data_IF_047811671127
#
_entry.id   IF_047811671127
#
_cell.length_a   1.000
_cell.length_b   1.000
_cell.length_c   1.000
_cell.angle_alpha   90.00
_cell.angle_beta   90.00
_cell.angle_gamma   90.00
#
_symmetry.space_group_name_H-M   'P 1'
#
loop_
_entity.id
_entity.type
_entity.pdbx_description
1 polymer ?
#
# COMPACT_ATOMS: atom_id res chain seq x y z
N UNK A 1 20.84 1.90 23.49
CA UNK A 1 19.63 2.16 22.96
C UNK A 1 18.17 1.12 23.31
N UNK A 2 17.18 1.34 23.31
CA UNK A 2 15.77 0.85 23.01
C UNK A 2 15.74 0.87 21.88
N UNK A 3 14.45 0.00 21.94
CA UNK A 3 13.29 -1.31 20.41
C UNK A 3 13.25 -0.01 19.84
N UNK A 4 12.79 0.81 20.42
CA UNK A 4 12.11 2.21 19.73
C UNK A 4 12.79 2.97 19.28
N UNK A 5 13.92 3.40 19.46
CA UNK A 5 15.18 4.35 19.42
C UNK A 5 15.87 3.28 18.01
N UNK A 6 15.96 2.27 18.26
CA UNK A 6 16.75 1.19 17.22
C UNK A 6 16.24 1.43 15.88
N UNK A 7 14.74 0.98 16.01
CA UNK A 7 13.64 0.76 15.09
C UNK A 7 13.46 2.72 13.96
N UNK A 8 13.37 3.28 14.95
CA UNK A 8 13.64 4.79 14.82
C UNK A 8 15.42 5.20 13.54
N UNK A 9 16.44 4.37 14.27
CA UNK A 9 17.58 4.84 13.31
C UNK A 9 17.33 4.39 12.46
N UNK A 10 16.84 2.87 11.69
CA UNK A 10 16.70 2.09 10.42
C UNK A 10 15.68 2.55 9.55
N UNK A 11 14.40 3.12 10.19
CA UNK A 11 13.15 3.47 9.31
C UNK A 11 14.22 5.24 8.94
N UNK A 12 14.94 6.18 9.88
CA UNK A 12 15.42 7.10 8.97
C UNK A 12 16.29 7.09 7.73
N UNK A 13 17.35 5.77 8.41
CA UNK A 13 18.34 5.04 7.48
C UNK A 13 17.55 4.82 5.62
N UNK A 14 16.52 4.18 6.09
CA UNK A 14 15.06 3.61 4.90
C UNK A 14 14.98 4.70 4.09
N UNK A 15 14.16 5.54 4.81
CA UNK A 15 13.95 7.16 4.32
C UNK A 15 15.16 7.90 3.44
N UNK A 16 16.38 7.88 4.54
CA UNK A 16 17.38 8.37 3.43
C UNK A 16 18.07 8.16 2.29
N UNK A 17 18.12 7.19 2.47
CA UNK A 17 18.61 6.01 1.43
C UNK A 17 17.55 5.79 0.07
N UNK A 18 16.60 6.02 0.68
CA UNK A 18 15.51 6.04 -0.99
C UNK A 18 16.07 7.16 -1.52
N UNK A 19 15.79 6.52 -3.21
CA UNK A 19 16.56 7.67 -4.40
C UNK A 19 17.49 8.03 -4.57
N UNK A 20 18.22 7.63 -3.52
CA UNK A 20 20.32 8.13 -3.38
C UNK A 20 20.86 8.02 -4.04
N UNK A 21 21.06 6.61 -5.07
CA UNK A 21 21.93 5.87 -6.05
C UNK A 21 21.06 6.64 -7.41
N UNK A 22 20.56 6.89 -7.82
CA UNK A 22 19.59 7.34 -9.18
C UNK A 22 20.07 9.38 -8.88
N UNK A 23 21.03 9.11 -10.22
CA UNK A 23 22.09 10.39 -10.13
C UNK A 23 22.10 11.03 -11.86
N UNK A 24 20.82 10.11 -12.87
CA UNK A 24 20.95 10.02 -13.72
C UNK A 24 19.80 9.28 -14.53
N UNK A 25 19.46 9.60 -16.34
CA UNK A 25 17.78 9.07 -16.62
C UNK A 25 18.46 7.75 -17.10
N UNK A 26 19.43 7.28 -17.44
CA UNK A 26 20.22 5.69 -17.82
C UNK A 26 19.99 5.26 -16.80
N UNK A 27 20.21 5.52 -15.68
CA UNK A 27 20.56 4.35 -14.56
C UNK A 27 19.09 4.21 -13.57
N UNK A 28 17.99 5.51 -13.36
CA UNK A 28 16.45 5.12 -13.66
C UNK A 28 15.90 4.35 -14.62
N UNK A 29 16.10 4.50 -15.82
CA UNK A 29 15.53 3.51 -16.61
C UNK A 29 16.29 2.06 -16.66
N UNK A 30 16.97 1.65 -16.48
CA UNK A 30 17.50 0.22 -16.04
C UNK A 30 17.18 -0.13 -15.04
N UNK A 31 16.76 0.72 -13.62
CA UNK A 31 16.59 0.17 -11.97
C UNK A 31 15.31 -0.37 -12.32
N UNK A 32 14.48 1.30 -13.28
CA UNK A 32 12.64 1.31 -12.68
C UNK A 32 11.90 -0.33 -13.40
N UNK A 33 12.62 -1.48 -13.93
CA UNK A 33 11.86 -2.66 -14.19
C UNK A 33 12.04 -3.30 -12.95
N UNK A 34 13.27 -3.61 -12.26
CA UNK A 34 13.89 -4.38 -11.50
C UNK A 34 12.81 -3.73 -9.87
N UNK A 35 12.90 -2.30 -9.82
CA UNK A 35 12.02 -1.68 -8.86
C UNK A 35 10.47 -1.78 -8.45
N UNK A 36 9.90 -2.25 -9.90
CA UNK A 36 8.42 -2.64 -10.17
C UNK A 36 8.28 -3.42 -9.98
N UNK A 37 8.81 -4.81 -10.16
CA UNK A 37 8.64 -5.78 -9.99
C UNK A 37 8.83 -6.49 -8.24
N UNK A 38 10.19 -5.35 -7.58
CA UNK A 38 9.83 -5.52 -5.94
C UNK A 38 8.73 -4.97 -5.84
N UNK A 39 7.60 -3.93 -5.70
CA UNK A 39 6.72 -3.24 -5.17
C UNK A 39 5.72 -4.70 -5.65
N UNK A 40 5.44 -5.31 -6.47
CA UNK A 40 4.23 -6.23 -7.13
C UNK A 40 4.64 -7.32 -5.80
N UNK A 41 5.84 -7.55 -5.60
CA UNK A 41 5.99 -8.76 -4.88
C UNK A 41 5.67 -8.39 -3.81
N UNK A 42 6.33 -7.23 -3.04
CA UNK A 42 6.08 -6.52 -1.38
C UNK A 42 4.25 -6.52 -0.98
N UNK A 43 3.81 -5.99 -2.72
CA UNK A 43 2.07 -6.29 -2.53
C UNK A 43 1.22 -7.61 -2.40
N UNK A 44 2.15 -8.74 -2.74
CA UNK A 44 1.60 -10.34 -2.86
C UNK A 44 0.93 -10.39 -3.87
N UNK A 45 1.35 -9.49 -5.10
CA UNK A 45 0.41 -9.77 -6.44
C UNK A 45 1.21 -10.15 -7.80
N UNK A 46 2.57 -10.54 -8.04
CA UNK A 46 3.34 -10.61 -8.72
C UNK A 46 2.31 -11.82 -9.49
N UNK A 47 1.72 -13.06 -9.05
CA UNK A 47 1.21 -14.12 -10.09
C UNK A 47 -0.41 -13.14 -10.42
N UNK A 48 -0.77 -12.72 -9.96
CA UNK A 48 -1.82 -11.93 -10.97
C UNK A 48 -1.26 -11.04 -11.89
N UNK A 49 -0.59 -9.99 -11.74
CA UNK A 49 -0.18 -9.29 -12.73
C UNK A 49 0.73 -10.28 -13.72
N UNK A 50 0.96 -11.41 -13.61
CA UNK A 50 1.78 -12.07 -14.45
C UNK A 50 1.01 -12.88 -15.15
N UNK A 51 -0.70 -13.05 -14.96
CA UNK A 51 -1.75 -13.56 -15.73
C UNK A 51 -1.79 -13.22 -16.90
N UNK A 52 -1.40 -14.38 -18.16
CA UNK A 52 -2.01 -14.10 -19.74
C UNK A 52 -3.55 -13.65 -19.69
N UNK A 53 -4.30 -14.46 -18.95
CA UNK A 53 -5.58 -14.45 -19.46
C UNK A 53 -6.23 -14.03 -17.85
N UNK A 54 -6.90 -12.86 -17.88
CA UNK A 54 -7.29 -12.45 -16.69
C UNK A 54 -8.60 -12.64 -16.73
N UNK A 55 -9.62 -13.37 -15.26
CA UNK A 55 -10.68 -13.89 -15.04
C UNK A 55 -11.67 -12.63 -16.26
N UNK A 56 -13.51 -13.06 -16.32
CA UNK A 56 -14.19 -11.95 -16.73
C UNK A 56 -14.74 -11.21 -15.26
N UNK A 57 -14.91 -9.54 -15.61
CA UNK A 57 -15.40 -9.10 -14.48
C UNK A 57 -16.86 -9.50 -14.09
N UNK A 58 -17.61 -10.12 -14.51
CA UNK A 58 -18.95 -10.24 -13.97
C UNK A 58 -20.24 -9.08 -13.98
N UNK A 59 -19.79 -8.37 -14.36
CA UNK A 59 -20.36 -7.00 -14.35
C UNK A 59 -21.66 -7.02 -13.88
N UNK A 60 -22.01 -6.21 -12.78
CA UNK A 60 -23.97 -6.48 -12.59
C UNK A 60 -24.21 -5.14 -12.08
N UNK A 61 -25.14 -4.39 -13.20
CA UNK A 61 -25.83 -3.52 -12.89
C UNK A 61 -27.36 -3.17 -12.11
N UNK A 62 -27.02 -2.79 -10.69
CA UNK A 62 -28.32 -3.11 -9.65
C UNK A 62 -29.23 -2.07 -9.85
N UNK A 63 -29.04 -1.01 -10.39
CA UNK A 63 -29.80 0.52 -10.29
C UNK A 63 -29.45 1.55 -11.54
N UNK A 64 -30.53 2.49 -11.33
CA UNK A 64 -29.94 3.39 -12.01
C UNK A 64 -30.47 4.50 -11.79
N UNK A 65 -29.62 6.18 -11.57
CA UNK A 65 -29.96 7.24 -11.09
C UNK A 65 -29.63 8.24 -12.15
N UNK A 66 -30.93 8.92 -12.61
CA UNK A 66 -30.81 9.70 -13.78
C UNK A 66 -30.83 10.73 -13.13
N UNK A 67 -29.96 11.97 -13.84
CA UNK A 67 -29.75 13.43 -12.89
C UNK A 67 -29.66 14.31 -14.16
N UNK A 68 -29.79 15.44 -14.27
CA UNK A 68 -29.92 16.57 -15.14
C UNK A 68 -28.64 16.36 -16.02
N UNK A 69 -27.42 16.38 -15.44
CA UNK A 69 -25.91 16.56 -16.30
C UNK A 69 -25.18 15.17 -16.39
N UNK A 70 -25.66 14.29 -15.79
CA UNK A 70 -24.95 12.97 -15.13
C UNK A 70 -26.06 11.82 -15.44
N UNK A 71 -25.47 10.33 -15.55
CA UNK A 71 -26.28 9.28 -14.85
C UNK A 71 -25.42 9.00 -13.96
N UNK A 72 -26.09 7.95 -13.10
CA UNK A 72 -25.11 7.19 -12.01
C UNK A 72 -25.64 5.55 -12.12
N UNK A 73 -24.76 4.63 -12.52
CA UNK A 73 -25.02 3.55 -12.89
C UNK A 73 -24.37 2.77 -11.30
N UNK A 74 -25.27 1.96 -10.52
CA UNK A 74 -24.68 1.18 -9.27
C UNK A 74 -24.56 -0.08 -9.48
N UNK A 75 -23.02 -0.53 -9.34
CA UNK A 75 -22.57 -1.52 -9.96
C UNK A 75 -21.87 -2.74 -8.94
N UNK A 76 -21.44 -3.84 -9.09
CA UNK A 76 -20.50 -4.65 -8.76
C UNK A 76 -19.89 -5.39 -9.77
N UNK A 77 -18.54 -5.88 -9.74
CA UNK A 77 -18.00 -6.34 -10.43
C UNK A 77 -17.06 -7.31 -9.59
N UNK A 78 -16.46 -8.66 -10.48
CA UNK A 78 -15.40 -9.52 -10.13
C UNK A 78 -14.17 -9.10 -10.23
N UNK A 79 -13.30 -8.53 -9.13
CA UNK A 79 -12.08 -8.63 -9.51
C UNK A 79 -10.92 -9.95 -9.88
N UNK A 80 -11.55 -11.25 -8.85
CA UNK A 80 -11.18 -12.33 -9.22
C UNK A 80 -12.94 -13.49 -9.25
N UNK A 81 -12.43 -14.54 -9.44
CA UNK A 81 -14.18 -14.84 -8.94
C UNK A 81 -14.50 -15.02 -7.72
N UNK A 82 -15.40 -14.36 -8.00
CA UNK A 82 -16.25 -14.41 -6.90
C UNK A 82 -15.88 -13.34 -5.35
N UNK A 83 -14.80 -12.43 -6.25
CA UNK A 83 -14.17 -11.36 -5.49
C UNK A 83 -14.83 -9.91 -6.04
N UNK A 84 -15.79 -9.76 -5.17
CA UNK A 84 -16.57 -8.69 -5.52
C UNK A 84 -16.01 -7.27 -5.41
N UNK A 85 -16.54 -6.32 -5.82
CA UNK A 85 -16.25 -5.13 -6.25
C UNK A 85 -17.21 -4.06 -6.14
N UNK A 86 -18.09 -3.32 -5.44
CA UNK A 86 -19.01 -2.63 -5.37
C UNK A 86 -18.71 -1.01 -5.73
N UNK A 87 -19.38 -0.60 -6.77
CA UNK A 87 -18.93 0.59 -6.35
C UNK A 87 -20.44 1.42 -7.94
N UNK A 88 -20.11 2.65 -7.46
CA UNK A 88 -21.01 3.98 -8.87
C UNK A 88 -19.94 4.27 -9.68
N UNK A 89 -20.84 4.85 -11.01
CA UNK A 89 -20.21 5.21 -12.34
C UNK A 89 -21.00 6.04 -12.50
N UNK A 90 -19.76 7.22 -12.90
CA UNK A 90 -21.01 8.69 -12.78
C UNK A 90 -20.82 8.82 -14.41
N UNK A 91 -21.41 9.13 -14.98
CA UNK A 91 -21.42 9.10 -16.34
C UNK A 91 -22.10 10.17 -17.00
N UNK A 92 -21.05 11.58 -17.44
CA UNK A 92 -21.98 12.49 -18.27
C UNK A 92 -22.60 12.61 -18.96
N UNK A 93 -24.01 12.79 -19.29
CA UNK A 93 -24.85 12.71 -20.25
C UNK A 93 -24.41 13.33 -21.80
N UNK A 94 -23.69 14.47 -21.89
CA UNK A 94 -23.62 14.80 -22.93
C UNK A 94 -22.17 14.83 -23.84
N UNK A 95 -22.21 13.02 -24.35
CA UNK A 95 -20.63 12.63 -24.87
C UNK A 95 -20.99 12.52 -26.46
N UNK A 96 -20.63 12.84 -27.17
CA UNK A 96 -20.62 12.54 -28.65
C UNK A 96 -19.00 11.81 -29.16
N UNK A 97 -18.21 11.51 -27.96
CA UNK A 97 -17.15 10.63 -28.24
C UNK A 97 -16.33 10.02 -26.75
N UNK A 98 -15.85 8.99 -26.44
CA UNK A 98 -15.35 8.71 -25.66
C UNK A 98 -14.32 9.51 -24.84
N UNK A 99 -15.03 9.81 -23.72
CA UNK A 99 -14.52 10.92 -22.34
C UNK A 99 -13.20 9.97 -21.39
N UNK A 100 -12.29 10.98 -20.98
CA UNK A 100 -11.30 10.28 -19.91
C UNK A 100 -11.90 9.79 -18.85
N UNK A 101 -11.61 8.71 -18.60
CA UNK A 101 -12.06 8.46 -17.02
C UNK A 101 -11.25 8.72 -15.60
N UNK A 102 -12.10 8.83 -14.29
CA UNK A 102 -11.16 9.17 -13.36
C UNK A 102 -11.81 7.58 -12.24
N UNK A 103 -10.80 7.03 -11.92
CA UNK A 103 -11.14 6.23 -10.97
C UNK A 103 -10.93 6.81 -9.48
N UNK A 104 -11.90 6.76 -8.47
CA UNK A 104 -11.57 7.62 -7.56
C UNK A 104 -12.04 6.80 -5.99
N UNK A 105 -10.73 6.25 -5.47
CA UNK A 105 -10.54 5.46 -4.57
C UNK A 105 -11.43 5.82 -2.80
N UNK A 106 -11.65 5.23 -2.48
CA UNK A 106 -12.58 5.71 -1.24
C UNK A 106 -11.61 5.39 0.15
N UNK A 107 -11.84 6.64 0.80
CA UNK A 107 -10.74 6.60 2.34
C UNK A 107 -11.77 5.70 3.18
N UNK A 108 -11.21 5.75 4.44
CA UNK A 108 -11.96 4.34 5.20
C UNK A 108 -13.15 5.72 6.05
N UNK A 109 -14.27 5.87 5.46
CA UNK A 109 -15.21 6.58 5.56
C UNK A 109 -16.15 5.65 6.33
N UNK A 110 -17.13 5.68 7.39
CA UNK A 110 -18.26 4.75 6.93
C UNK A 110 -19.57 5.32 5.97
N UNK A 111 -20.08 4.26 5.10
CA UNK A 111 -21.22 4.51 4.04
C UNK A 111 -20.13 5.43 2.90
N UNK A 112 -19.04 4.58 2.23
CA UNK A 112 -18.33 5.02 1.51
C UNK A 112 -18.37 6.32 0.33
N UNK A 113 -19.56 5.41 -0.84
CA UNK A 113 -20.52 6.05 -1.56
C UNK A 113 -21.16 7.08 -1.27
N UNK A 114 -21.99 7.06 -0.32
CA UNK A 114 -22.29 8.44 0.56
C UNK A 114 -21.69 9.49 0.62
N UNK A 115 -20.74 9.14 1.64
CA UNK A 115 -19.47 10.38 1.71
C UNK A 115 -18.68 10.75 1.21
N UNK A 116 -18.38 9.86 -0.31
CA UNK A 116 -17.00 10.68 -0.85
C UNK A 116 -18.41 11.38 -2.65
N UNK A 117 -19.50 10.80 -2.88
CA UNK A 117 -20.19 11.10 -3.66
C UNK A 117 -20.30 12.43 -4.42
N UNK A 118 -19.68 13.54 -3.86
CA UNK A 118 -19.37 15.31 -4.69
C UNK A 118 -18.06 14.66 -5.51
N UNK A 119 -17.13 13.99 -5.09
CA UNK A 119 -15.92 14.24 -5.73
C UNK A 119 -16.58 13.70 -7.40
N UNK A 120 -16.89 12.50 -7.49
CA UNK A 120 -17.47 11.78 -9.03
C UNK A 120 -18.53 12.81 -9.66
N UNK A 121 -19.06 13.04 -8.99
CA UNK A 121 -20.66 14.11 -9.38
C UNK A 121 -19.74 15.33 -10.03
N UNK A 122 -18.92 16.20 -9.19
CA UNK A 122 -18.12 16.98 -10.06
C UNK A 122 -17.22 16.51 -11.11
N UNK A 123 -16.66 15.34 -11.24
CA UNK A 123 -15.85 15.27 -12.45
C UNK A 123 -16.68 14.85 -13.45
N UNK A 124 -18.03 13.65 -13.42
CA UNK A 124 -18.91 14.31 -14.37
C UNK A 124 -19.46 15.22 -14.78
N UNK A 125 -19.71 16.67 -13.90
CA UNK A 125 -19.66 17.96 -14.93
C UNK A 125 -18.44 18.79 -15.35
N UNK A 126 -17.45 18.10 -14.98
CA UNK A 126 -16.58 18.31 -15.36
C UNK A 126 -15.89 17.42 -16.82
N UNK A 127 -17.18 16.19 -17.24
CA UNK A 127 -16.69 15.52 -18.40
C UNK A 127 -15.66 14.81 -18.58
N UNK A 128 -15.91 13.67 -17.04
CA UNK A 128 -14.80 12.82 -17.18
C UNK A 128 -16.20 11.80 -17.05
N UNK A 129 -15.85 10.54 -17.07
CA UNK A 129 -16.50 9.36 -16.57
C UNK A 129 -15.70 9.09 -15.01
N UNK A 130 -16.33 8.39 -14.71
CA UNK A 130 -15.90 8.36 -12.91
C UNK A 130 -16.10 7.18 -12.48
N UNK A 131 -15.10 6.23 -11.83
CA UNK A 131 -16.12 5.27 -11.63
C UNK A 131 -15.66 5.35 -9.63
N UNK A 132 -16.18 5.35 -9.19
CA UNK A 132 -15.94 5.49 -7.10
C UNK A 132 -16.20 3.72 -7.17
N UNK A 133 -14.70 3.32 -6.37
CA UNK A 133 -15.03 1.89 -5.94
C UNK A 133 -14.94 1.67 -4.17
N UNK A 134 -15.77 1.21 -3.72
CA UNK A 134 -15.63 0.92 -2.16
C UNK A 134 -14.32 -0.09 -1.74
N UNK A 135 -13.88 -0.15 -0.01
CA UNK A 135 -12.34 -0.60 0.23
C UNK A 135 -13.47 -1.76 0.41
N UNK A 136 -13.04 -3.33 0.44
CA UNK A 136 -13.21 -3.91 1.87
C UNK A 136 -13.22 -3.18 3.47
N UNK A 137 -14.08 -3.82 3.87
CA UNK A 137 -14.41 -3.73 5.63
C UNK A 137 -14.95 -2.63 5.59
N UNK A 138 -14.96 -1.35 5.02
CA UNK A 138 -15.59 -0.12 5.02
C UNK A 138 -17.11 0.33 4.12
N UNK A 139 -17.05 -0.29 2.91
CA UNK A 139 -17.68 -0.43 1.68
C UNK A 139 -18.68 -1.28 2.19
N UNK A 140 -20.09 -1.76 1.37
CA UNK A 140 -20.93 -2.87 1.74
C UNK A 140 -20.36 -4.09 2.43
N UNK A 141 -19.61 -4.70 1.48
CA UNK A 141 -19.13 -6.23 1.92
C UNK A 141 -18.09 -6.45 3.31
N UNK A 142 -18.71 -6.39 4.35
CA UNK A 142 -17.30 -6.71 5.63
C UNK A 142 -16.51 -7.67 5.50
N UNK A 143 -15.10 -6.71 5.20
CA UNK A 143 -13.65 -7.94 5.56
C UNK A 143 -13.09 -7.92 6.60
N UNK A 144 -11.95 -8.15 6.16
CA UNK A 144 -10.84 -7.86 7.60
C UNK A 144 -9.36 -6.99 6.26
N UNK A 145 -9.39 -5.85 7.74
CA UNK A 145 -8.58 -5.54 6.76
C UNK A 145 -7.72 -4.06 8.15
N UNK A 146 -7.94 -4.69 9.46
CA UNK A 146 -6.87 -4.28 10.25
C UNK A 146 -6.88 -5.84 11.14
N UNK A 147 -6.39 -6.99 10.25
CA UNK A 147 -5.80 -8.26 11.01
C UNK A 147 -4.59 -7.71 11.90
N UNK A 148 -3.69 -7.14 11.76
CA UNK A 148 -2.43 -7.50 12.27
C UNK A 148 -2.70 -5.91 13.52
N UNK A 149 -3.22 -5.38 13.37
CA UNK A 149 -3.75 -4.19 14.04
C UNK A 149 -4.71 -4.73 15.32
N UNK A 150 -5.45 -5.30 14.87
CA UNK A 150 -6.30 -5.21 16.05
C UNK A 150 -6.71 -7.12 16.04
N UNK A 151 -6.78 -8.13 15.60
CA UNK A 151 -6.68 -9.06 15.64
C UNK A 151 -5.64 -10.16 15.43
N UNK A 152 -4.51 -9.88 15.94
CA UNK A 152 -3.39 -10.57 16.16
C UNK A 152 -2.54 -11.52 15.23
N UNK A 153 -3.60 -11.09 13.63
CA UNK A 153 -3.01 -12.38 12.49
C UNK A 153 -1.65 -11.95 11.97
N UNK A 154 -0.58 -12.04 12.58
CA UNK A 154 0.61 -11.30 12.61
C UNK A 154 0.92 -12.34 11.16
N UNK A 155 0.73 -13.73 11.27
CA UNK A 155 1.15 -14.68 10.16
C UNK A 155 0.43 -14.45 8.67
N UNK A 156 -0.18 -13.20 8.74
CA UNK A 156 -0.45 -12.91 7.26
C UNK A 156 0.89 -12.39 5.91
N UNK A 157 1.95 -11.31 7.47
CA UNK A 157 3.17 -11.30 6.54
C UNK A 157 3.90 -12.00 6.31
N UNK A 158 3.66 -13.64 7.33
CA UNK A 158 4.19 -14.61 6.77
C UNK A 158 4.56 -15.31 5.61
N UNK A 159 2.83 -15.08 5.28
CA UNK A 159 2.56 -16.05 4.43
C UNK A 159 2.24 -14.83 2.94
N UNK A 160 3.25 -13.50 3.16
CA UNK A 160 3.33 -12.26 1.98
C UNK A 160 1.97 -12.00 1.43
N UNK A 161 0.90 -12.14 2.66
CA UNK A 161 -0.68 -11.22 2.44
C UNK A 161 -0.61 -9.38 3.22
N UNK A 162 -0.69 -9.09 2.19
CA UNK A 162 -1.27 -7.79 2.65
C UNK A 162 -2.64 -7.25 2.06
N UNK A 163 -3.67 -6.60 3.10
CA UNK A 163 -4.90 -6.01 2.21
C UNK A 163 -4.85 -4.97 1.25
N UNK A 164 -3.37 -4.49 1.12
CA UNK A 164 -3.02 -3.43 0.03
C UNK A 164 -3.09 -3.92 -1.31
N UNK A 165 -2.64 -5.57 -1.27
CA UNK A 165 -2.31 -6.05 -1.93
C UNK A 165 -3.56 -6.57 -2.97
N UNK A 166 -4.46 -6.88 -2.32
CA UNK A 166 -5.89 -7.33 -2.59
C UNK A 166 -6.64 -5.77 -3.33
N UNK A 167 -6.81 -4.67 -2.53
CA UNK A 167 -6.91 -2.98 -2.97
C UNK A 167 -6.68 -2.60 -4.25
N UNK A 168 -5.33 -2.33 -4.41
CA UNK A 168 -4.49 -2.52 -5.39
C UNK A 168 -4.76 -3.51 -6.56
N UNK A 169 -4.89 -4.57 -6.74
CA UNK A 169 -5.88 -5.61 -7.60
C UNK A 169 -7.09 -5.20 -7.93
N UNK A 170 -7.99 -5.14 -6.80
CA UNK A 170 -9.49 -4.67 -7.15
C UNK A 170 -8.93 -2.90 -7.85
N UNK A 171 -8.40 -2.11 -7.77
CA UNK A 171 -7.94 -0.97 -8.54
C UNK A 171 -7.87 -1.52 -9.91
N UNK A 172 -6.65 -1.82 -10.18
CA UNK A 172 -6.44 -2.39 -11.54
C UNK A 172 -7.52 -3.33 -12.54
N UNK A 173 -8.56 -3.97 -11.65
CA UNK A 173 -9.66 -4.61 -12.38
C UNK A 173 -10.77 -3.33 -12.63
N UNK A 174 -10.67 -2.51 -11.62
CA UNK A 174 -11.56 -1.58 -11.82
C UNK A 174 -11.08 -0.93 -13.33
N UNK A 175 -9.68 -0.39 -13.49
CA UNK A 175 -8.94 -0.12 -14.65
C UNK A 175 -9.77 -0.80 -15.66
N UNK A 176 -9.64 -1.76 -15.54
CA UNK A 176 -10.17 -3.01 -16.70
C UNK A 176 -11.40 -2.89 -17.23
N UNK A 177 -12.34 -2.80 -16.11
CA UNK A 177 -13.93 -1.75 -16.42
C UNK A 177 -14.06 -1.11 -16.79
N UNK A 178 -13.29 0.26 -16.46
CA UNK A 178 -13.11 1.63 -17.49
C UNK A 178 -12.83 1.34 -18.22
N UNK A 179 -12.11 0.45 -18.94
CA UNK A 179 -11.36 0.31 -20.18
C UNK A 179 -12.55 -0.43 -21.44
N UNK A 180 -13.43 -1.23 -20.91
CA UNK A 180 -14.18 -1.73 -21.47
C UNK A 180 -15.15 -1.25 -21.22
N UNK A 181 -16.01 0.02 -21.14
CA UNK A 181 -16.38 0.98 -21.36
C UNK A 181 -16.76 1.68 -22.50
N UNK A 182 -17.86 1.91 -23.64
CA UNK A 182 -17.49 2.75 -24.86
C UNK A 182 -17.85 3.85 -24.53
N UNK A 183 -17.95 4.86 -23.21
CA UNK A 183 -18.15 6.17 -22.70
C UNK A 183 -16.71 6.13 -22.29
N UNK A 184 -15.50 5.30 -22.13
CA UNK A 184 -14.21 6.03 -21.85
C UNK A 184 -13.11 6.05 -22.84
N UNK A 185 -12.44 6.59 -23.02
CA UNK A 185 -11.42 6.64 -23.59
C UNK A 185 -10.26 6.01 -22.41
N UNK A 186 -9.79 4.68 -23.03
CA UNK A 186 -8.81 4.00 -22.16
C UNK A 186 -7.37 4.65 -22.20
N UNK A 187 -7.00 5.36 -22.97
CA UNK A 187 -6.04 6.08 -23.20
C UNK A 187 -5.61 7.37 -22.11
N UNK A 188 -6.91 7.50 -21.63
CA UNK A 188 -7.47 9.22 -20.66
C UNK A 188 -7.29 8.69 -19.18
N UNK A 189 -6.99 7.59 -18.52
CA UNK A 189 -7.55 7.67 -17.44
C UNK A 189 -6.65 8.05 -16.20
N UNK A 190 -6.81 9.14 -15.29
CA UNK A 190 -6.45 9.14 -13.64
C UNK A 190 -7.32 8.51 -12.66
N UNK A 191 -6.43 8.91 -11.36
CA UNK A 191 -6.31 7.75 -10.31
C UNK A 191 -5.91 9.13 -8.87
N UNK A 192 -7.41 9.23 -7.95
CA UNK A 192 -7.32 9.54 -6.93
C UNK A 192 -8.29 9.23 -6.05
N UNK A 193 -8.08 9.81 -4.84
CA UNK A 193 -8.64 9.80 -3.47
C UNK A 193 -8.28 9.92 -2.18
N UNK A 194 -8.69 10.57 -1.34
CA UNK A 194 -8.15 10.63 0.21
C UNK A 194 -8.18 9.67 0.78
N UNK A 195 -6.82 9.92 2.36
CA UNK A 195 -6.42 8.81 3.12
C UNK A 195 -6.01 7.49 2.44
N UNK A 196 -7.12 6.57 3.19
CA UNK A 196 -7.14 5.47 2.61
C UNK A 196 -6.89 5.11 1.48
N UNK A 197 -8.04 5.86 0.71
CA UNK A 197 -7.91 6.39 -1.01
C UNK A 197 -6.78 6.80 -1.48
N UNK A 198 -6.21 7.77 -0.54
CA UNK A 198 -4.68 8.46 -1.39
C UNK A 198 -3.58 7.54 -0.75
N UNK A 199 -3.61 6.65 -0.53
CA UNK A 199 -2.37 5.76 -0.11
C UNK A 199 -2.77 4.55 -1.38
N UNK A 200 -3.90 4.19 -1.75
CA UNK A 200 -4.36 3.93 -3.00
C UNK A 200 -4.30 3.83 -4.06
N UNK A 201 -4.10 5.26 -4.28
CA UNK A 201 -3.85 6.56 -5.46
C UNK A 201 -2.40 5.57 -5.51
N UNK A 202 -1.14 6.42 -4.58
CA UNK A 202 -0.18 6.02 -4.63
C UNK A 202 0.48 4.13 -5.52
N UNK A 203 -0.18 3.70 -4.50
CA UNK A 203 0.32 2.29 -5.09
C UNK A 203 -0.45 1.70 -6.43
N UNK A 204 -1.85 2.05 -6.41
CA UNK A 204 -2.13 1.39 -8.17
C UNK A 204 -1.63 2.54 -9.22
N UNK A 205 -1.10 3.88 -9.14
CA UNK A 205 -0.67 4.45 -10.09
C UNK A 205 1.13 4.15 -10.18
N UNK A 206 1.69 3.33 -9.26
CA UNK A 206 3.26 3.04 -9.33
C UNK A 206 3.24 1.83 -9.79
N UNK A 207 2.55 0.69 -9.75
CA UNK A 207 1.84 -0.76 -10.43
C UNK A 207 1.40 -0.77 -11.94
N UNK A 208 0.43 0.40 -12.08
CA UNK A 208 -0.37 0.50 -13.37
C UNK A 208 0.03 1.81 -14.27
N UNK A 209 0.60 1.38 -15.45
CA UNK A 209 0.75 2.43 -16.45
C UNK A 209 -0.25 2.76 -17.14
N UNK A 210 -1.41 2.27 -16.88
CA UNK A 210 -2.50 2.82 -17.93
C UNK A 210 -3.21 4.41 -17.05
N UNK A 211 -2.27 4.32 -15.89
CA UNK A 211 -3.19 5.51 -14.97
C UNK A 211 -2.23 6.95 -15.78
N UNK A 212 -2.48 7.51 -16.43
CA UNK A 212 -1.95 8.50 -16.87
C UNK A 212 -1.97 10.09 -16.32
N UNK A 213 -2.52 10.43 -15.18
CA UNK A 213 -2.36 11.46 -14.06
C UNK A 213 -2.85 10.86 -12.87
N UNK A 214 -2.27 10.93 -11.70
CA UNK A 214 -2.80 10.79 -10.27
C UNK A 214 -2.79 12.30 -9.49
N UNK A 215 -3.65 12.00 -8.37
CA UNK A 215 -3.92 13.22 -7.19
C UNK A 215 -3.85 12.27 -6.19
N UNK A 216 -2.81 11.86 -5.50
CA UNK A 216 -2.79 11.21 -4.08
C UNK A 216 -3.37 12.42 -2.72
N UNK A 217 -4.48 12.45 -1.88
CA UNK A 217 -4.61 13.35 -0.99
C UNK A 217 -4.31 12.82 0.43
N UNK A 218 -4.07 13.49 1.23
CA UNK A 218 -3.29 12.98 2.42
C UNK A 218 -3.52 11.58 2.61
N UNK A 219 -2.42 10.89 1.84
CA UNK A 219 -2.70 9.39 1.33
C UNK A 219 -1.55 9.00 2.35
N UNK A 220 -0.44 9.22 2.80
CA UNK A 220 0.45 8.47 3.39
C UNK A 220 1.70 8.76 3.78
N UNK A 221 2.91 8.85 4.44
CA UNK A 221 3.99 9.12 4.84
C UNK A 221 4.68 8.28 4.82
N UNK A 222 6.59 8.76 4.78
CA UNK A 222 7.51 8.44 5.20
C UNK A 222 7.55 6.91 6.33
N UNK A 223 8.70 6.28 6.03
CA UNK A 223 8.86 5.01 6.97
C UNK A 223 9.19 5.82 8.17
N UNK A 224 10.34 6.76 7.98
CA UNK A 224 10.34 7.63 9.31
C UNK A 224 9.22 8.18 9.95
N UNK A 225 8.59 8.40 9.44
CA UNK A 225 7.55 9.12 10.31
C UNK A 225 6.51 7.90 10.82
N UNK A 226 6.37 6.93 9.85
CA UNK A 226 5.66 5.96 10.69
C UNK A 226 6.23 5.22 12.11
N UNK A 227 7.22 5.14 11.98
CA UNK A 227 7.80 4.52 13.27
C UNK A 227 8.21 5.36 14.57
N UNK A 228 9.08 6.41 13.61
CA UNK A 228 9.20 7.33 15.20
C UNK A 228 8.16 8.17 15.28
N UNK A 229 7.16 8.66 14.73
CA UNK A 229 5.87 9.67 14.98
C UNK A 229 5.05 9.09 15.71
N UNK A 230 5.08 7.41 15.62
CA UNK A 230 4.04 6.82 15.54
C UNK A 230 2.97 6.82 14.79
N UNK A 231 2.75 7.43 13.17
CA UNK A 231 1.51 8.07 12.70
C UNK A 231 1.39 6.27 12.29
N UNK A 232 1.85 5.30 11.95
CA UNK A 232 1.40 3.64 12.09
C UNK A 232 0.04 3.30 12.65
N UNK A 233 0.04 3.98 14.21
CA UNK A 233 -0.82 3.29 15.02
C UNK A 233 -2.14 3.44 14.46
N UNK A 234 -2.85 2.43 14.67
CA UNK A 234 -4.50 3.09 14.09
C UNK A 234 -4.64 3.07 12.96
N UNK A 235 -3.63 2.57 11.93
CA UNK A 235 -3.96 2.98 10.72
C UNK A 235 -4.56 1.39 10.14
N UNK A 236 -5.27 1.37 9.00
CA UNK A 236 -5.64 0.12 7.94
C UNK A 236 -4.14 -0.25 7.93
N UNK A 237 -4.55 -2.00 7.53
CA UNK A 237 -3.25 -2.56 7.16
C UNK A 237 -3.13 -2.74 5.78
N UNK A 238 -4.45 -2.41 5.06
CA UNK A 238 -4.61 -1.64 3.54
C UNK A 238 -3.34 -0.30 3.44
N UNK A 239 -2.82 -0.05 4.67
CA UNK A 239 -1.85 1.66 4.24
C UNK A 239 -0.61 1.06 3.96
N UNK A 240 -0.32 -0.42 4.02
CA UNK A 240 1.30 -0.60 3.98
C UNK A 240 1.68 -1.63 3.48
N UNK A 241 2.76 -2.30 2.95
CA UNK A 241 3.16 -3.44 2.16
C UNK A 241 4.02 -4.17 3.16
N UNK A 242 3.97 -5.70 2.71
CA UNK A 242 5.20 -6.21 3.20
C UNK A 242 6.61 -5.47 2.65
N UNK A 243 7.69 -4.89 3.63
CA UNK A 243 8.37 -4.22 2.91
C UNK A 243 10.12 -4.32 3.30
N UNK A 244 9.68 -6.01 2.31
CA UNK A 244 10.80 -6.41 2.42
C UNK A 244 12.71 -6.09 1.71
N UNK A 245 11.88 -5.14 0.99
CA UNK A 245 12.73 -4.29 0.06
C UNK A 245 13.97 -2.88 0.63
N UNK A 246 13.27 -3.03 1.91
CA UNK A 246 13.40 -1.35 2.50
C UNK A 246 13.41 -0.50 2.09
N UNK A 247 11.97 -0.01 1.54
CA UNK A 247 11.74 0.89 0.42
C UNK A 247 11.09 2.12 1.36
N UNK A 248 10.76 3.65 1.06
CA UNK A 248 10.32 4.57 1.45
C UNK A 248 9.15 4.41 0.32
N UNK A 249 8.44 5.40 1.07
CA UNK A 249 7.10 5.87 -0.06
C UNK A 249 7.21 6.36 -1.04
N UNK A 250 8.56 7.26 -1.18
CA UNK A 250 9.38 7.66 -2.00
C UNK A 250 9.69 7.00 -3.19
N UNK A 251 10.31 5.61 -2.66
CA UNK A 251 10.91 4.66 -4.05
C UNK A 251 9.54 4.55 -4.90
N UNK A 252 8.45 4.49 -4.07
CA UNK A 252 6.78 3.82 -4.26
C UNK A 252 6.29 4.91 -5.42
N UNK A 253 6.80 6.14 -5.28
CA UNK A 253 6.43 7.30 -5.90
C UNK A 253 7.33 7.47 -7.07
N UNK A 254 8.50 6.80 -7.03
CA UNK A 254 9.14 7.26 -8.41
C UNK A 254 8.67 6.39 -9.09
N UNK A 255 7.61 5.11 -9.00
CA UNK A 255 7.63 4.45 -10.41
C UNK A 255 6.47 4.95 -11.02
N UNK A 256 6.03 6.15 -10.09
CA UNK A 256 4.95 6.93 -11.45
C UNK A 256 5.75 8.06 -12.24
N UNK A 257 6.90 8.30 -11.92
CA UNK A 257 7.54 8.88 -12.99
C UNK A 257 7.59 8.67 -14.21
N UNK A 258 8.00 9.17 -15.18
CA UNK A 258 7.46 11.06 -15.02
C UNK A 258 5.97 11.16 -15.41
N UNK A 259 4.69 10.83 -14.80
CA UNK A 259 3.98 10.24 -15.25
C UNK A 259 3.44 11.83 -14.18
N UNK A 260 2.34 12.85 -14.78
CA UNK A 260 1.29 13.88 -14.00
C UNK A 260 0.97 13.29 -12.26
N UNK A 261 1.95 13.96 -11.48
CA UNK A 261 1.44 13.33 -10.11
C UNK A 261 1.51 14.36 -9.25
N UNK A 262 0.17 14.76 -8.64
CA UNK A 262 0.00 16.12 -7.84
C UNK A 262 -0.25 15.65 -5.98
N UNK A 263 0.49 15.47 -5.65
CA UNK A 263 0.09 15.32 -3.92
C UNK A 263 -0.24 16.66 -3.20
N UNK A 264 -1.69 16.42 -2.95
CA UNK A 264 -2.17 17.47 -1.70
C UNK A 264 -2.42 16.66 -0.46
N UNK A 265 -1.97 17.54 0.42
CA UNK A 265 -1.42 17.16 2.13
C UNK A 265 -2.00 18.61 3.13
N UNK A 266 -2.75 18.14 4.13
CA UNK A 266 -3.11 19.18 4.89
C UNK A 266 -2.04 19.63 6.32
N UNK A 267 -1.99 20.81 6.30
CA UNK A 267 -0.63 21.34 6.97
C UNK A 267 -0.51 20.88 8.28
N UNK A 268 -1.40 20.46 9.24
CA UNK A 268 -2.00 19.87 10.34
C UNK A 268 -2.89 18.51 10.67
N UNK A 269 -2.06 17.92 9.25
CA UNK A 269 -3.13 16.61 10.12
C UNK A 269 -2.07 15.38 10.36
N UNK A 270 -2.76 15.50 11.93
CA UNK A 270 -2.38 14.64 12.44
C UNK A 270 -1.49 13.22 11.99
N UNK A 271 -2.52 12.87 11.07
CA UNK A 271 -2.10 11.43 10.63
C UNK A 271 -0.70 11.42 9.84
N UNK A 272 -0.89 12.42 9.09
CA UNK A 272 0.57 12.25 7.93
C UNK A 272 1.38 13.54 8.16
N UNK A 273 2.63 13.85 8.39
CA UNK A 273 3.31 14.63 9.08
C UNK A 273 3.40 15.31 7.77
N UNK A 274 3.32 16.76 7.74
CA UNK A 274 3.64 17.47 6.24
C UNK A 274 5.03 17.66 6.19
N UNK A 275 5.75 17.61 7.04
CA UNK A 275 7.40 17.40 6.98
C UNK A 275 8.11 16.15 6.24
N UNK A 276 7.59 15.36 6.67
CA UNK A 276 7.19 14.01 5.72
C UNK A 276 7.07 14.08 4.72
N UNK A 277 6.10 14.45 4.35
CA UNK A 277 5.34 14.91 2.82
C UNK A 277 6.17 15.51 1.99
N UNK A 278 6.76 16.43 2.45
CA UNK A 278 7.57 17.14 1.85
C UNK A 278 9.43 16.79 1.69
N UNK A 279 9.61 16.17 2.26
CA UNK A 279 10.62 15.10 2.19
C UNK A 279 10.43 13.94 1.06
N UNK A 280 9.62 14.01 0.57
CA UNK A 280 9.11 12.65 -0.16
C UNK A 280 8.87 13.55 -1.49
N UNK A 281 8.02 15.06 -1.45
CA UNK A 281 8.19 15.55 -3.27
C UNK A 281 9.33 15.96 -3.24
N UNK A 282 10.08 16.70 -2.23
CA UNK A 282 11.74 17.13 -2.88
C UNK A 282 12.84 16.03 -3.74
N UNK A 283 12.39 14.74 -2.80
CA UNK A 283 13.17 13.86 -3.57
C UNK A 283 12.81 13.38 -4.76
N UNK A 284 11.45 13.08 -4.49
CA UNK A 284 10.58 13.19 -6.07
C UNK A 284 10.71 14.15 -7.40
N UNK A 285 10.80 15.44 -6.90
CA UNK A 285 11.17 16.27 -7.63
C UNK A 285 12.58 16.32 -8.77
N UNK A 286 13.68 15.77 -7.87
CA UNK A 286 14.83 15.37 -8.23
C UNK A 286 14.98 14.73 -9.57
N UNK A 287 14.01 13.73 -9.14
CA UNK A 287 14.32 12.59 -9.57
C UNK A 287 13.10 13.11 -11.32
N UNK A 288 12.03 13.73 -10.98
CA UNK A 288 11.47 14.35 -11.97
C UNK A 288 12.09 15.19 -13.18
N UNK A 289 13.38 15.90 -12.80
CA UNK A 289 14.06 16.94 -13.01
C UNK A 289 15.16 15.94 -13.73
N UNK A 290 15.75 15.50 -13.72
CA UNK A 290 16.37 13.97 -13.86
C UNK A 290 15.71 13.49 -15.08
N UNK A 291 14.49 13.42 -15.28
CA UNK A 291 13.22 12.43 -16.44
C UNK A 291 12.89 14.44 -17.57
N UNK A 292 13.46 15.05 -16.97
CA UNK A 292 13.26 15.89 -17.89
C UNK A 292 11.55 16.42 -17.81
N UNK A 293 10.87 16.06 -16.79
CA UNK A 293 9.76 16.12 -16.94
C UNK A 293 9.06 16.94 -15.22
N UNK A 294 9.97 17.98 -14.76
CA UNK A 294 9.72 18.65 -13.62
C UNK A 294 8.51 19.48 -13.77
N UNK A 295 7.29 19.99 -14.59
CA UNK A 295 6.21 20.18 -14.66
C UNK A 295 5.11 19.13 -14.37
N UNK A 296 5.59 17.72 -14.52
CA UNK A 296 4.34 16.77 -14.33
C UNK A 296 4.53 16.37 -12.93
N UNK A 297 4.94 17.03 -11.69
CA UNK A 297 4.54 17.12 -10.48
C UNK A 297 4.56 18.18 -9.45
N UNK A 298 3.96 17.69 -8.19
CA UNK A 298 3.33 19.42 -7.23
C UNK A 298 2.90 18.76 -6.43
N UNK A 299 3.56 19.89 -5.41
CA UNK A 299 2.63 19.21 -4.12
C UNK A 299 1.90 21.05 -4.01
N UNK A 300 0.44 20.74 -3.25
CA UNK A 300 -0.07 21.50 -2.75
C UNK A 300 -0.55 21.33 -1.33
N UNK A 301 0.14 22.11 -0.54
CA UNK A 301 -0.52 22.16 1.03
C UNK A 301 -1.64 22.91 1.67
N UNK A 302 -2.22 22.21 2.10
CA UNK A 302 -3.83 23.11 2.33
C UNK A 302 -3.78 22.90 3.95
N UNK A 303 -4.45 24.50 4.48
CA UNK A 303 -4.51 24.49 6.04
C UNK A 303 -5.42 23.73 6.55
N UNK A 304 -5.57 23.92 7.80
CA UNK A 304 -6.69 23.17 8.77
C UNK A 304 -5.57 21.29 9.32
N UNK A 305 -6.64 20.56 9.62
CA UNK A 305 -6.48 19.07 9.88
C UNK A 305 -6.70 18.25 8.60
N UNK A 306 -6.34 17.05 8.66
CA UNK A 306 -6.65 15.79 7.60
C UNK A 306 -8.18 16.19 7.15
N UNK A 307 -7.92 16.49 5.63
CA UNK A 307 -9.21 17.12 5.35
C UNK A 307 -8.99 17.07 3.72
N UNK A 308 -10.15 16.72 3.02
CA UNK A 308 -10.14 16.92 1.35
C UNK A 308 -10.34 18.42 1.02
N UNK A 309 -9.77 19.50 1.80
CA UNK A 309 -9.97 20.82 1.84
C UNK A 309 -10.29 21.78 0.14
N UNK A 310 -10.93 22.31 0.12
CA UNK A 310 -11.42 22.91 -1.10
C UNK A 310 -10.77 23.53 -1.67
N UNK A 311 -9.13 24.28 -1.61
CA UNK A 311 -8.12 24.11 -2.13
C UNK A 311 -7.35 22.84 -2.85
N UNK A 312 -7.04 21.97 -2.20
CA UNK A 312 -6.61 20.54 -2.74
C UNK A 312 -8.03 19.99 -3.72
N UNK A 313 -9.22 19.91 -3.56
CA UNK A 313 -10.15 19.70 -4.60
C UNK A 313 -10.19 20.01 -5.76
N UNK A 314 -10.32 21.46 -6.03
CA UNK A 314 -10.08 22.50 -7.00
C UNK A 314 -8.61 22.47 -7.77
N UNK A 315 -7.44 22.46 -7.18
CA UNK A 315 -6.11 21.61 -7.55
C UNK A 315 -6.43 20.69 -8.20
N UNK A 316 -6.73 19.03 -7.82
CA UNK A 316 -7.07 17.60 -8.45
C UNK A 316 -7.97 17.95 -9.62
N UNK A 317 -8.94 19.19 -9.76
CA UNK A 317 -10.02 18.71 -11.25
C UNK A 317 -8.89 19.82 -11.69
N UNK A 318 -8.16 20.82 -11.70
CA UNK A 318 -7.35 21.33 -12.48
C UNK A 318 -6.67 20.38 -12.90
N UNK A 319 -5.60 19.71 -12.30
CA UNK A 319 -4.73 18.91 -12.78
C UNK A 319 -5.12 17.53 -13.77
N UNK A 320 -6.20 16.97 -13.54
CA UNK A 320 -6.68 16.27 -14.21
C UNK A 320 -7.49 16.56 -15.62
N UNK A 321 -8.23 18.22 -15.41
CA UNK A 321 -8.18 19.02 -16.74
C UNK A 321 -7.25 19.13 -17.68
N UNK A 322 -6.29 19.88 -16.93
CA UNK A 322 -4.85 19.24 -17.99
C UNK A 322 -4.43 19.00 -18.93
N UNK A 323 -4.16 17.72 -17.71
CA UNK A 323 -3.61 16.06 -18.15
C UNK A 323 -4.05 15.39 -19.15
N UNK A 324 -5.36 15.54 -19.13
CA UNK A 324 -6.21 14.27 -19.55
C UNK A 324 -7.52 15.21 -20.76
N UNK A 325 -7.86 16.35 -20.31
CA UNK A 325 -8.78 16.69 -21.56
C UNK A 325 -7.92 18.11 -22.60
N UNK A 326 -6.41 18.26 -21.80
CA UNK A 326 -6.03 19.29 -22.38
C UNK A 326 -6.34 21.01 -22.16
N UNK A 327 -7.06 20.88 -21.27
CA UNK A 327 -7.67 22.07 -20.51
C UNK A 327 -7.39 22.41 -19.62
N UNK A 328 -6.31 24.16 -19.98
CA UNK A 328 -5.65 24.58 -18.66
C UNK A 328 -6.77 25.82 -18.43
N UNK A 329 -6.77 25.42 -16.77
CA UNK A 329 -8.07 26.62 -16.24
C UNK A 329 -7.13 26.97 -14.69
N UNK A 330 -7.06 28.33 -14.54
CA UNK A 330 -6.38 28.88 -13.50
C UNK A 330 -7.50 28.19 -11.94
N UNK A 331 -6.77 28.30 -11.03
CA UNK A 331 -7.48 27.50 -9.84
C UNK A 331 -8.47 27.80 -9.47
N UNK A 332 -8.71 29.69 -9.14
CA UNK A 332 -9.25 30.63 -9.00
C UNK A 332 -10.72 30.24 -9.71
N UNK A 333 -11.13 29.89 -11.00
CA UNK A 333 -12.24 29.58 -11.89
C UNK A 333 -12.30 28.31 -11.77
N UNK A 334 -11.94 27.09 -11.07
CA UNK A 334 -12.51 25.67 -10.96
C UNK A 334 -13.13 25.73 -9.86
N UNK A 335 -14.66 25.71 -10.23
CA UNK A 335 -15.89 25.58 -9.02
C UNK A 335 -15.40 24.53 -8.18
N UNK A 336 -15.69 24.41 -7.05
CA UNK A 336 -15.47 23.18 -5.94
C UNK A 336 -16.72 22.30 -6.49
N UNK A 337 -16.81 21.11 -5.24
CA UNK A 337 -18.24 20.36 -5.25
C UNK A 337 -18.95 21.01 -4.70
N UNK A 338 -20.30 20.47 -5.38
CA UNK A 338 -21.92 21.20 -4.32
C UNK A 338 -22.28 19.92 -3.30
N UNK A 339 -22.14 20.43 -1.98
CA UNK A 339 -22.21 19.53 -0.93
C UNK A 339 -24.18 19.94 -0.50
N UNK A 340 -24.47 20.85 -1.39
CA UNK A 340 -26.24 20.60 -1.34
C UNK A 340 -27.00 19.80 -1.55
N UNK A 341 -26.54 18.89 -2.77
CA UNK A 341 -27.07 18.13 -3.62
C UNK A 341 -26.30 17.03 -3.31
N UNK A 342 -27.23 15.64 -2.61
CA UNK A 342 -26.78 14.70 -2.00
C UNK A 342 -27.57 13.52 -2.07
N UNK A 343 -27.03 12.71 -3.03
CA UNK A 343 -28.37 11.39 -2.98
C UNK A 343 -27.94 10.68 -1.50
N UNK A 344 -28.98 10.15 -1.03
CA UNK A 344 -29.35 9.09 0.13
C UNK A 344 -28.30 8.26 -0.02
N UNK A 345 -28.33 7.52 1.35
CA UNK A 345 -27.26 6.19 1.40
C UNK A 345 -28.16 4.96 0.80
N UNK A 346 -29.33 4.75 0.68
CA UNK A 346 -30.17 3.73 0.11
C UNK A 346 -30.41 3.86 -1.24
N UNK A 347 -30.20 5.40 -1.81
CA UNK A 347 -30.20 5.68 -3.37
C UNK A 347 -29.12 4.98 -3.91
N UNK A 348 -27.64 5.09 -3.54
CA UNK A 348 -26.30 4.62 -3.72
C UNK A 348 -26.11 3.56 -3.79
N UNK A 349 -26.89 2.58 -3.00
CA UNK A 349 -26.32 1.18 -2.14
C UNK A 349 -26.88 0.08 -3.60
N UNK A 350 -26.01 -0.46 -3.78
CA UNK A 350 -25.51 -1.45 -5.20
C UNK A 350 -26.22 -2.85 -4.35
N UNK A 351 -25.97 -3.38 -3.63
CA UNK A 351 -26.79 -4.99 -2.62
C UNK A 351 -28.02 -4.31 -1.81
N UNK A 352 -29.03 -4.09 -2.77
CA UNK A 352 -30.16 -3.40 -2.28
C UNK A 352 -31.12 -5.39 -1.95
N UNK A 353 -30.36 -6.46 -3.02
CA UNK A 353 -30.99 -8.06 -2.39
C UNK A 353 -30.22 -8.61 -1.88
N UNK A 354 -29.50 -8.04 -1.34
CA UNK A 354 -27.99 -8.57 -0.38
C UNK A 354 -26.85 -8.89 -1.26
N UNK A 355 -26.00 -9.32 -0.50
CA UNK A 355 -24.76 -9.63 -1.09
C UNK A 355 -24.97 -11.07 -1.57
N UNK A 356 -24.62 -11.14 -2.95
CA UNK A 356 -24.44 -12.54 -3.62
C UNK A 356 -23.93 -13.42 -2.08
N UNK A 357 -24.21 -15.00 -2.21
CA UNK A 357 -24.04 -15.91 -1.05
C UNK A 357 -23.14 -16.40 -1.33
N UNK A 358 -22.24 -16.15 -2.75
CA UNK A 358 -21.01 -16.89 -3.00
C UNK A 358 -20.23 -16.24 -2.93
N UNK A 359 -20.09 -14.78 -2.36
CA UNK A 359 -18.58 -13.88 -2.36
C UNK A 359 -17.86 -14.67 -1.75
N UNK A 360 -16.80 -14.45 -1.85
CA UNK A 360 -15.59 -14.56 -1.46
C UNK A 360 -14.46 -13.31 -0.54
N UNK A 361 -15.07 -12.25 -0.75
CA UNK A 361 -14.72 -10.75 -0.68
C UNK A 361 -14.44 -10.89 1.14
N UNK A 362 -15.49 -11.34 1.63
CA UNK A 362 -14.91 -11.45 3.26
C UNK A 362 -13.89 -12.07 3.44
N UNK A 363 -13.78 -13.19 3.34
CA UNK A 363 -12.40 -14.34 3.29
C UNK A 363 -11.48 -14.29 2.12
N UNK A 364 -11.02 -12.69 1.94
CA UNK A 364 -10.24 -13.07 1.06
C UNK A 364 -8.73 -12.99 1.34
N UNK A 365 -8.75 -12.82 3.04
CA UNK A 365 -7.46 -13.37 3.74
C UNK A 365 -6.99 -14.50 4.01
N UNK A 366 -7.67 -15.64 3.60
CA UNK A 366 -7.58 -16.69 3.73
C UNK A 366 -7.32 -17.50 2.33
N UNK A 367 -7.52 -17.19 1.19
CA UNK A 367 -7.36 -17.50 -0.33
C UNK A 367 -6.54 -16.68 -0.92
N UNK A 368 -6.38 -15.61 -1.03
CA UNK A 368 -5.69 -14.63 -2.09
C UNK A 368 -4.22 -15.28 -2.07
N UNK A 369 -3.54 -14.83 -1.17
CA UNK A 369 -2.01 -15.65 -1.13
C UNK A 369 -2.11 -17.54 -1.17
N UNK A 370 -1.85 -17.36 -2.79
CA UNK A 370 -1.27 -19.30 -2.99
C UNK A 370 -1.02 -19.74 -2.06
N UNK A 371 -1.27 -20.71 -0.69
CA UNK A 371 0.03 -21.87 -0.12
C UNK A 371 0.69 -22.62 -0.81
N UNK A 372 2.11 -22.46 -0.88
CA UNK A 372 2.99 -23.25 -1.61
C UNK A 372 2.96 -24.65 -0.74
N UNK A 373 2.73 -25.80 -1.78
CA UNK A 373 3.38 -27.33 -1.02
C UNK A 373 4.58 -27.32 -1.19
N UNK A 374 4.30 -28.47 -0.19
CA UNK A 374 5.63 -28.78 0.52
C UNK A 374 6.35 -29.32 -1.06
N UNK A 375 8.00 -29.32 -0.74
CA UNK A 375 8.38 -29.77 -1.75
C UNK A 375 8.74 -31.17 -2.05
N UNK A 376 8.71 -31.48 -3.10
CA UNK A 376 8.95 -33.24 -2.86
C UNK A 376 10.51 -33.01 -3.15
N UNK A 377 10.96 -33.76 -2.29
CA UNK A 377 12.40 -33.99 -1.60
C UNK A 377 12.13 -35.64 -1.94
N UNK A 378 12.67 -36.38 -3.36
CA UNK A 378 13.26 -38.03 -2.90
C UNK A 378 14.73 -38.48 -3.09
N UNK A 379 15.60 -37.78 -2.28
CA UNK A 379 16.57 -38.01 -2.64
C UNK A 379 17.48 -37.03 -1.99
N UNK A 380 18.76 -37.22 -1.47
CA UNK A 380 19.88 -36.34 -0.70
C UNK A 380 20.48 -35.10 -1.18
N UNK A 381 20.30 -35.30 -2.79
CA UNK A 381 20.77 -34.54 -3.91
C UNK A 381 20.02 -33.01 -3.64
N UNK A 382 18.49 -33.92 -4.21
CA UNK A 382 17.46 -32.79 -4.10
C UNK A 382 16.98 -32.04 -2.80
N UNK A 383 17.49 -32.60 -1.20
CA UNK A 383 17.17 -32.00 -0.68
C UNK A 383 18.27 -30.99 0.16
N UNK A 384 19.87 -31.22 -0.60
CA UNK A 384 20.95 -30.10 -0.34
C UNK A 384 20.46 -28.86 -1.19
N UNK A 385 20.02 -29.17 -2.38
CA UNK A 385 19.62 -28.37 -3.21
C UNK A 385 18.61 -27.23 -2.92
N UNK A 386 17.58 -28.07 -2.49
CA UNK A 386 16.60 -27.02 -1.69
C UNK A 386 17.07 -26.53 -0.71
N UNK A 387 17.53 -27.01 0.33
CA UNK A 387 17.77 -26.31 1.68
C UNK A 387 18.68 -25.45 0.97
N UNK A 388 19.49 -25.10 0.09
CA UNK A 388 20.66 -24.12 -0.46
C UNK A 388 19.56 -23.09 -0.86
N UNK A 389 19.00 -22.97 -1.83
CA UNK A 389 17.67 -22.13 -2.03
C UNK A 389 17.24 -21.36 -1.24
N UNK A 390 16.06 -22.49 -0.29
CA UNK A 390 15.57 -21.92 0.65
C UNK A 390 16.29 -20.93 1.82
N UNK A 391 17.34 -21.18 2.01
CA UNK A 391 18.46 -20.30 2.98
C UNK A 391 18.51 -18.90 1.89
N UNK A 392 19.10 -19.02 0.40
CA UNK A 392 19.23 -18.06 -0.28
C UNK A 392 17.99 -16.90 0.03
N UNK A 393 16.82 -17.86 -0.56
CA UNK A 393 16.01 -16.59 -0.38
C UNK A 393 15.15 -16.26 0.52
N UNK A 394 15.51 -16.55 2.27
CA UNK A 394 15.31 -16.43 3.62
C UNK A 394 16.13 -15.23 3.59
N UNK A 395 17.59 -15.44 3.20
CA UNK A 395 18.39 -13.68 3.44
C UNK A 395 18.15 -13.06 1.91
N UNK A 396 17.82 -13.31 1.11
CA UNK A 396 17.34 -12.46 0.10
C UNK A 396 15.89 -11.70 0.20
N UNK A 397 14.92 -12.11 1.10
CA UNK A 397 13.28 -11.66 1.34
C UNK A 397 13.28 -11.32 2.98
N UNK A 398 13.83 -12.35 3.55
CA UNK A 398 13.14 -12.12 4.97
C UNK A 398 14.69 -11.51 6.32
N UNK A 399 15.60 -12.25 6.05
CA UNK A 399 16.64 -11.56 6.54
C UNK A 399 17.74 -10.66 6.11
N UNK A 400 16.96 -9.64 4.57
CA UNK A 400 18.37 -8.95 3.88
C UNK A 400 18.01 -7.90 4.66
N UNK A 401 18.08 -7.22 5.74
CA UNK A 401 17.99 -6.07 6.59
C UNK A 401 19.07 -6.34 7.66
N UNK A 402 19.64 -7.91 7.78
CA UNK A 402 20.30 -8.33 8.96
C UNK A 402 21.86 -7.77 8.10
N UNK A 403 22.63 -7.57 9.52
CA UNK A 403 24.27 -7.40 8.96
C UNK A 403 24.55 -8.39 7.93
N UNK A 404 25.46 -8.25 6.92
CA UNK A 404 25.86 -9.22 6.33
C UNK A 404 27.31 -9.49 6.54
N UNK A 405 28.15 -8.58 7.58
CA UNK A 405 29.19 -8.56 8.93
C UNK A 405 28.68 -8.70 9.90
N UNK A 406 28.81 -10.04 10.55
CA UNK A 406 29.13 -10.31 11.88
C UNK A 406 29.43 -9.23 12.91
N UNK A 407 28.69 -8.13 13.88
CA UNK A 407 29.20 -7.22 14.11
C UNK A 407 30.19 -8.01 15.66
N UNK A 408 31.11 -7.44 15.93
CA UNK A 408 31.84 -7.43 17.22
C UNK A 408 30.65 -7.94 18.74
N UNK A 409 30.48 -9.14 19.03
CA UNK A 409 29.34 -9.59 19.88
C UNK A 409 29.53 -8.73 21.37
N UNK A 410 30.93 -8.32 21.56
CA UNK A 410 31.22 -7.41 22.78
C UNK A 410 30.80 -8.16 24.22
N UNK A 411 30.70 -9.52 24.08
CA UNK A 411 30.41 -10.48 25.14
C UNK A 411 30.98 -10.25 26.01
N UNK A 412 29.75 -10.05 27.76
CA UNK A 412 30.08 -9.97 28.66
C UNK A 412 29.09 -11.14 29.77
N UNK A 413 29.64 -11.15 30.60
CA UNK A 413 29.26 -12.30 31.75
C UNK A 413 28.66 -11.35 32.36
N UNK A 414 27.56 -10.99 32.69
CA UNK A 414 26.67 -10.14 33.76
C UNK A 414 26.03 -10.76 34.63
N UNK A 415 26.08 -12.24 35.17
CA UNK A 415 25.69 -12.69 35.80
C UNK A 415 26.16 -13.73 35.74
N UNK A 416 26.82 -14.62 37.07
CA UNK A 416 27.57 -16.52 37.63
C UNK A 416 26.18 -16.45 38.15
N UNK A 417 25.53 -17.53 38.33
CA UNK A 417 24.87 -18.26 39.23
C UNK A 417 25.22 -19.67 39.50
N UNK A 418 25.36 -20.12 40.69
CA UNK A 418 25.04 -21.80 41.16
C UNK A 418 24.30 -21.94 41.38
N UNK A 419 24.04 -23.56 41.44
CA UNK A 419 22.94 -23.98 41.96
C UNK A 419 22.98 -25.71 41.91
N UNK A 420 23.32 -26.31 43.13
CA UNK A 420 24.29 -27.85 42.74
C UNK A 420 24.99 -28.01 41.86
N UNK A 421 24.86 -28.64 40.95
CA UNK A 421 25.65 -29.64 40.04
C UNK A 421 25.63 -28.31 38.73
N UNK A 422 24.70 -27.25 39.04
CA UNK A 422 24.83 -26.35 37.72
C UNK A 422 25.67 -24.82 37.49
N UNK A 423 26.05 -24.67 36.58
CA UNK A 423 26.50 -23.24 36.51
C UNK A 423 25.51 -22.39 35.51
N UNK A 424 24.88 -21.43 35.69
CA UNK A 424 24.26 -20.70 35.15
C UNK A 424 25.08 -19.31 34.55
N UNK A 425 24.96 -18.54 33.49
CA UNK A 425 25.22 -17.29 33.19
C UNK A 425 24.63 -16.82 32.60
N UNK A 426 24.33 -15.25 32.75
CA UNK A 426 23.34 -14.39 31.92
C UNK A 426 24.59 -13.32 30.99
N UNK A 427 24.35 -13.51 29.72
CA UNK A 427 25.62 -13.36 28.98
C UNK A 427 25.15 -12.33 28.37
N UNK A 428 25.50 -10.61 28.55
CA UNK A 428 25.03 -9.70 27.50
C UNK A 428 25.97 -9.52 26.21
N UNK A 429 25.45 -9.52 25.28
CA UNK A 429 26.11 -9.68 23.73
C UNK A 429 25.23 -8.70 22.58
N UNK A 430 25.73 -7.61 21.72
CA UNK A 430 25.64 -7.44 20.55
C UNK A 430 24.96 -8.21 19.80
N UNK A 431 23.95 -7.94 19.00
CA UNK A 431 23.75 -8.98 18.00
C UNK A 431 23.64 -7.81 16.75
N UNK A 432 23.62 -6.67 17.07
CA UNK A 432 23.49 -5.46 15.97
C UNK A 432 23.94 -4.48 16.72
N UNK A 433 24.88 -3.80 15.45
CA UNK A 433 25.19 -2.21 16.51
C UNK A 433 24.38 -1.64 17.00
N UNK A 434 24.64 -0.68 18.51
CA UNK A 434 23.91 -0.58 18.97
C UNK A 434 22.50 -0.81 20.17
N UNK A 435 22.56 -2.70 19.59
CA UNK A 435 21.54 -3.12 20.14
C UNK A 435 22.18 -4.56 20.44
N UNK A 436 21.67 -4.46 22.34
CA UNK A 436 22.28 -5.70 23.05
C UNK A 436 21.16 -6.50 23.39
N UNK A 437 21.56 -7.71 23.48
CA UNK A 437 20.23 -9.05 23.97
C UNK A 437 21.31 -9.88 24.80
N UNK A 438 20.68 -10.57 26.04
CA UNK A 438 20.67 -11.63 26.77
C UNK A 438 20.61 -12.83 26.39
N UNK A 439 21.52 -13.79 26.76
CA UNK A 439 21.13 -15.17 26.84
C UNK A 439 21.29 -15.61 28.27
N UNK A 440 20.48 -16.40 28.46
CA UNK A 440 21.05 -17.41 29.31
C UNK A 440 21.31 -18.69 29.14
N UNK A 441 22.74 -19.45 29.44
CA UNK A 441 23.55 -20.54 29.10
C UNK A 441 23.39 -20.98 30.58
N UNK A 442 22.87 -22.26 30.99
CA UNK A 442 23.05 -23.01 31.94
C UNK A 442 24.02 -24.54 31.41
N UNK A 443 24.63 -25.10 32.32
CA UNK A 443 26.10 -26.03 31.99
C UNK A 443 25.62 -26.83 33.20
N UNK A 444 26.31 -28.42 33.29
CA UNK A 444 26.83 -29.39 34.20
C UNK A 444 27.92 -28.61 35.02
N UNK A 445 28.41 -28.78 36.27
CA UNK A 445 29.61 -28.27 36.48
C UNK A 445 30.82 -28.61 35.99
N UNK A 446 30.45 -30.13 35.89
CA UNK A 446 31.29 -31.52 35.49
C UNK A 446 31.34 -31.43 34.06
N UNK A 447 30.95 -31.13 33.37
CA UNK A 447 30.44 -31.04 31.65
C UNK A 447 31.97 -30.58 31.10
N UNK A 448 32.25 -31.92 30.24
CA UNK A 448 33.65 -32.17 29.44
C UNK A 448 33.27 -31.04 28.24
N UNK A 449 33.94 -29.80 27.96
CA UNK A 449 34.10 -29.11 26.65
C UNK A 449 35.45 -30.18 26.14
N UNK A 450 34.61 -29.66 24.61
CA UNK A 450 33.22 -29.09 23.88
C UNK A 450 31.83 -29.93 23.93
N UNK A 451 31.17 -28.99 24.89
CA UNK A 451 29.81 -29.51 24.37
C UNK A 451 28.54 -29.80 23.88
N UNK A 452 28.02 -30.32 23.47
CA UNK A 452 26.83 -29.73 22.67
C UNK A 452 25.96 -28.85 23.16
N UNK A 453 25.58 -27.99 22.08
CA UNK A 453 24.39 -26.92 22.85
C UNK A 453 22.90 -26.98 22.78
N UNK A 454 22.03 -26.89 23.26
CA UNK A 454 20.77 -27.06 22.62
C UNK A 454 20.25 -25.64 22.90
N UNK A 455 19.64 -24.70 22.26
CA UNK A 455 19.44 -23.52 22.15
C UNK A 455 17.65 -23.49 21.90
N UNK A 456 17.11 -22.41 23.11
CA UNK A 456 15.76 -22.27 22.84
C UNK A 456 15.72 -21.15 22.54
N UNK A 457 14.13 -20.57 22.55
CA UNK A 457 13.84 -19.18 22.54
C UNK A 457 12.69 -19.40 23.51
N UNK A 458 12.15 -18.27 24.46
CA UNK A 458 11.64 -18.39 25.49
C UNK A 458 10.80 -17.37 24.97
N UNK A 459 9.12 -17.40 25.43
CA UNK A 459 8.25 -16.28 25.50
C UNK A 459 8.29 -15.15 26.60
N UNK A 460 7.92 -14.44 26.76
CA UNK A 460 7.79 -13.30 28.07
C UNK A 460 7.25 -14.29 29.12
N UNK A 461 8.08 -14.48 30.46
CA UNK A 461 7.56 -15.39 31.49
C UNK A 461 8.16 -16.62 31.47
N UNK A 462 8.34 -16.99 30.65
CA UNK A 462 8.86 -18.61 30.68
C UNK A 462 10.26 -18.49 31.00
N UNK A 463 10.24 -19.89 31.98
CA UNK A 463 11.51 -20.03 32.14
C UNK A 463 11.91 -21.90 31.88
N UNK A 464 13.40 -21.29 31.30
CA UNK A 464 14.17 -22.74 30.65
C UNK A 464 14.21 -23.52 32.36
N UNK A 465 13.60 -24.72 32.40
CA UNK A 465 13.84 -24.67 33.61
C UNK A 465 14.64 -26.17 33.81
#
# INVERSE_FOLDING_TARGET
MNIYEYLCREARSITNFSLNTIDNKYKWMRERPKRWRQFIDMLGITEYIDMKDRPSLNVTITGVLDRERYVVEKLYFESLPKLYVAGNLYIPKDFSKPMPAILYLCGHARNQKYHYQAHPQRFAELGFVTLLIETIQWGEIPGYHHGTYRYGLFNWYSLGYTPTGVEVWNAIRAIDLLQSRPEVDGNRIGVTGISGGGAMTWYVSAVDDRVKACAPVCGTATIESHVCKFTINGHCDCMFWINNYMWDLTDVGALIAPRPLLIASAKRDWIFDINSVRKIYDKLKKLYDILDASDNIRLIETPGPHSYHELSRKAVFSWFLKHLRNIDIPLNEVKDIDLEHRESIDSLKVFINGIPSDERTTTVHKWFIKKTSPPNIDSREKLIEYRRKLIETLYEKTFNAFPKEPCNLDMRIELEQEAGEWLGYLIGFTSEEGWRLHIHVTRHRNAKTPTPIVLALLNPGETFR
#
